data_IF_381306450374
#
_entry.id   IF_381306450374
#
_cell.length_a   1.000
_cell.length_b   1.000
_cell.length_c   1.000
_cell.angle_alpha   90.00
_cell.angle_beta   90.00
_cell.angle_gamma   90.00
#
_symmetry.space_group_name_H-M   'P 1'
#
loop_
_entity.id
_entity.type
_entity.pdbx_description
1 polymer ?
#
# COMPACT_ATOMS: atom_id res chain seq x y z
N UNK A 1 -21.51 -36.70 -8.13
CA UNK A 1 -20.29 -37.42 -8.23
C UNK A 1 -19.00 -36.63 -7.15
N UNK A 2 -18.86 -36.74 -5.72
CA UNK A 2 -18.66 -35.75 -5.62
C UNK A 2 -16.83 -36.43 -5.80
N UNK A 3 -15.81 -35.45 -6.13
CA UNK A 3 -14.47 -36.03 -6.08
C UNK A 3 -13.72 -35.00 -4.92
N UNK A 4 -13.47 -36.13 -4.17
CA UNK A 4 -12.61 -35.19 -3.10
C UNK A 4 -11.76 -34.63 -3.29
N UNK A 5 -11.29 -33.74 -3.44
CA UNK A 5 -9.33 -33.49 -3.56
C UNK A 5 -8.91 -33.44 -2.20
N UNK A 6 -8.18 -34.25 -1.54
CA UNK A 6 -7.72 -34.00 -0.06
C UNK A 6 -6.39 -32.93 -0.56
N UNK A 7 -6.37 -32.05 0.28
CA UNK A 7 -5.51 -30.95 0.30
C UNK A 7 -4.68 -31.07 1.43
N UNK A 8 -3.17 -30.83 1.50
CA UNK A 8 -1.92 -31.13 1.89
C UNK A 8 -2.15 -29.68 3.00
N UNK A 9 -2.97 -29.52 3.98
CA UNK A 9 -2.36 -28.34 5.14
C UNK A 9 -0.98 -28.54 5.51
N UNK A 10 0.14 -27.46 5.56
CA UNK A 10 1.07 -28.36 6.15
C UNK A 10 0.94 -28.99 8.05
N UNK A 11 1.28 -29.98 7.86
CA UNK A 11 0.87 -30.84 9.44
C UNK A 11 2.10 -30.06 10.05
N UNK A 12 1.64 -29.52 11.15
CA UNK A 12 2.44 -29.40 12.09
C UNK A 12 2.76 -30.53 13.57
N UNK A 13 3.42 -31.59 12.88
CA UNK A 13 4.27 -32.71 13.47
C UNK A 13 5.48 -32.46 14.06
N UNK A 14 5.99 -31.97 15.10
CA UNK A 14 6.56 -32.49 15.92
C UNK A 14 6.47 -34.42 15.96
N UNK A 15 7.42 -35.15 15.31
CA UNK A 15 7.71 -36.01 16.07
C UNK A 15 8.80 -36.63 15.10
N UNK A 16 9.44 -37.03 16.31
CA UNK A 16 11.34 -37.26 15.93
C UNK A 16 11.49 -38.51 16.54
N UNK A 17 11.76 -39.53 15.58
CA UNK A 17 12.39 -40.90 16.41
C UNK A 17 12.94 -42.09 15.17
N UNK A 18 14.36 -41.33 14.71
CA UNK A 18 15.12 -42.39 14.31
C UNK A 18 17.18 -42.01 14.13
N UNK A 19 17.05 -42.19 15.50
CA UNK A 19 19.16 -42.33 15.33
C UNK A 19 19.74 -42.76 14.49
N UNK A 20 20.97 -41.69 13.83
CA UNK A 20 22.27 -42.60 13.89
C UNK A 20 23.30 -41.19 13.45
N UNK A 21 24.21 -40.94 14.53
CA UNK A 21 25.31 -40.87 14.85
C UNK A 21 25.61 -39.15 15.32
N UNK A 22 26.56 -39.80 16.56
CA UNK A 22 26.75 -39.80 17.69
C UNK A 22 27.73 -38.16 17.88
N UNK A 23 28.19 -37.36 18.68
CA UNK A 23 29.25 -36.80 19.43
C UNK A 23 28.45 -36.01 20.45
N UNK A 24 29.46 -36.23 21.49
CA UNK A 24 29.54 -35.87 22.97
C UNK A 24 28.80 -34.99 23.83
N UNK A 25 28.50 -35.64 24.99
CA UNK A 25 27.97 -34.57 26.41
C UNK A 25 28.38 -33.36 26.59
N UNK A 26 28.28 -32.48 27.15
CA UNK A 26 28.65 -31.82 28.55
C UNK A 26 27.12 -30.82 28.35
N UNK A 27 26.76 -31.33 29.74
CA UNK A 27 25.97 -30.33 30.46
C UNK A 27 26.81 -29.28 31.67
N UNK A 28 26.28 -28.40 31.92
CA UNK A 28 25.80 -27.95 33.18
C UNK A 28 24.90 -26.96 33.17
N UNK A 29 23.86 -27.24 34.10
CA UNK A 29 22.63 -26.32 34.93
C UNK A 29 22.90 -25.06 34.67
N UNK A 30 21.81 -24.48 34.38
CA UNK A 30 21.36 -23.11 35.15
C UNK A 30 20.10 -23.06 35.42
N UNK A 31 19.65 -22.83 36.91
CA UNK A 31 18.71 -22.50 37.35
C UNK A 31 17.58 -21.43 36.81
N UNK A 32 16.20 -21.97 36.53
CA UNK A 32 15.06 -20.82 35.91
C UNK A 32 15.45 -20.29 37.27
N UNK A 33 15.33 -18.52 37.30
CA UNK A 33 14.63 -17.91 38.09
C UNK A 33 13.35 -17.11 37.70
N UNK A 34 11.84 -17.09 38.23
CA UNK A 34 10.98 -16.93 37.98
C UNK A 34 11.15 -15.16 38.98
N UNK A 35 11.47 -14.55 38.33
CA UNK A 35 10.98 -12.74 38.97
C UNK A 35 9.98 -12.38 38.74
N UNK A 36 8.69 -12.51 39.49
CA UNK A 36 7.40 -11.72 40.24
C UNK A 36 7.76 -10.67 40.38
N UNK A 37 8.35 -9.49 39.88
CA UNK A 37 8.33 -8.17 40.30
C UNK A 37 7.62 -7.51 40.20
N UNK A 38 6.35 -6.92 41.04
CA UNK A 38 5.61 -5.76 40.71
C UNK A 38 6.74 -4.63 41.13
N UNK A 39 6.32 -3.64 39.99
CA UNK A 39 6.58 -2.51 39.93
C UNK A 39 6.06 -1.29 41.04
N UNK A 40 6.48 -0.76 41.65
CA UNK A 40 5.97 0.59 42.20
C UNK A 40 6.48 1.39 41.75
N UNK A 41 5.77 2.49 41.37
CA UNK A 41 6.27 3.87 40.86
C UNK A 41 6.72 4.58 42.19
N UNK A 42 7.86 5.39 41.51
CA UNK A 42 7.94 6.80 42.29
C UNK A 42 10.09 7.22 41.57
N UNK A 43 10.62 7.89 41.21
CA UNK A 43 11.57 8.74 41.22
C UNK A 43 12.70 9.33 39.91
N UNK A 44 11.65 10.44 40.63
CA UNK A 44 12.51 11.58 38.85
C UNK A 44 13.40 11.37 38.27
N UNK A 45 13.06 11.49 36.94
CA UNK A 45 14.53 11.26 36.37
C UNK A 45 14.21 13.06 35.11
N UNK A 46 15.52 13.17 34.52
CA UNK A 46 15.90 14.55 33.79
C UNK A 46 14.97 14.80 32.33
N UNK A 47 14.20 15.55 32.25
CA UNK A 47 13.76 16.12 31.28
C UNK A 47 14.59 15.90 30.03
N UNK A 48 14.26 15.46 29.09
CA UNK A 48 15.11 15.01 27.94
C UNK A 48 15.12 13.96 27.12
N UNK A 49 14.98 12.81 27.93
CA UNK A 49 14.88 11.46 27.55
C UNK A 49 13.54 11.21 26.63
N UNK A 50 13.50 11.05 25.74
CA UNK A 50 12.32 10.27 24.94
C UNK A 50 12.18 9.19 25.53
N UNK A 51 10.98 8.37 26.17
CA UNK A 51 10.57 7.63 26.48
C UNK A 51 11.32 6.14 25.42
N UNK A 52 11.82 5.30 25.87
CA UNK A 52 12.68 3.67 24.90
C UNK A 52 11.53 3.68 24.18
N UNK A 53 11.01 3.65 22.77
CA UNK A 53 10.52 2.66 22.28
C UNK A 53 10.41 1.42 22.68
N UNK A 54 9.36 0.67 22.92
CA UNK A 54 9.03 -0.72 23.57
C UNK A 54 9.43 -1.44 22.82
N UNK A 55 9.63 -1.61 21.74
CA UNK A 55 10.52 -2.52 20.97
C UNK A 55 12.31 -2.64 20.99
N UNK A 56 12.53 -1.52 21.82
CA UNK A 56 13.88 -1.09 21.34
C UNK A 56 15.21 -0.60 19.86
N UNK A 57 14.13 0.12 19.58
CA UNK A 57 14.29 0.18 18.17
C UNK A 57 15.03 1.90 18.65
N UNK A 58 16.08 2.43 18.50
CA UNK A 58 16.64 3.84 18.56
C UNK A 58 16.57 4.38 17.39
N UNK A 59 16.87 3.62 16.23
CA UNK A 59 17.17 4.55 14.60
C UNK A 59 16.73 2.81 13.78
N UNK A 60 15.99 3.39 12.79
CA UNK A 60 15.30 2.83 12.03
C UNK A 60 16.40 2.54 10.29
N UNK A 61 16.60 1.10 10.26
CA UNK A 61 17.71 0.90 9.00
C UNK A 61 17.59 1.44 8.35
N UNK A 62 18.58 1.96 7.35
CA UNK A 62 18.49 2.30 6.24
C UNK A 62 19.00 1.20 4.98
N UNK A 63 19.28 -0.04 5.19
CA UNK A 63 19.71 -0.72 3.96
C UNK A 63 19.56 -2.36 4.83
N UNK A 64 19.01 -3.33 3.84
CA UNK A 64 19.63 -4.43 3.95
C UNK A 64 20.62 -5.25 4.28
N UNK A 65 20.75 -6.27 4.90
CA UNK A 65 21.87 -7.02 4.71
C UNK A 65 22.44 -7.77 3.60
N UNK A 66 21.79 -7.51 2.82
CA UNK A 66 22.39 -8.30 0.76
C UNK A 66 21.54 -7.34 0.32
N UNK A 67 22.43 -7.06 -0.95
CA UNK A 67 21.66 -6.89 -2.24
C UNK A 67 20.30 -7.78 -2.81
N UNK A 68 19.38 -7.28 -3.07
CA UNK A 68 18.50 -8.73 -3.94
C UNK A 68 19.35 -9.36 -4.67
N UNK A 69 19.23 -10.75 -4.97
CA UNK A 69 19.94 -11.35 -5.91
C UNK A 69 18.98 -11.15 -8.34
N UNK A 70 19.95 -11.31 -8.37
CA UNK A 70 20.05 -10.73 -9.74
C UNK A 70 18.78 -11.60 -10.28
N UNK A 71 17.81 -11.37 -11.40
CA UNK A 71 16.59 -12.13 -11.63
C UNK A 71 16.87 -12.91 -13.09
N UNK A 72 18.18 -12.92 -13.20
CA UNK A 72 18.50 -13.53 -14.37
C UNK A 72 18.22 -14.97 -14.95
N UNK A 73 18.17 -15.90 -13.84
CA UNK A 73 18.37 -16.86 -13.97
C UNK A 73 16.83 -17.61 -14.56
N UNK A 74 15.64 -16.87 -14.02
CA UNK A 74 14.45 -17.26 -13.88
C UNK A 74 13.50 -17.03 -15.06
N UNK A 75 12.78 -17.57 -15.94
CA UNK A 75 11.66 -16.63 -17.03
C UNK A 75 10.57 -16.60 -16.24
N UNK A 76 9.78 -15.41 -15.97
CA UNK A 76 8.48 -15.15 -15.70
C UNK A 76 7.45 -16.00 -16.61
N UNK A 77 7.67 -16.14 -17.67
CA UNK A 77 6.61 -16.69 -18.63
C UNK A 77 6.58 -18.56 -18.51
N UNK A 78 8.25 -19.27 -17.72
CA UNK A 78 7.94 -20.50 -17.74
C UNK A 78 6.87 -20.56 -16.59
N UNK A 79 6.76 -19.66 -15.68
CA UNK A 79 5.36 -19.81 -14.67
C UNK A 79 4.14 -19.66 -15.40
N UNK A 80 3.82 -18.11 -15.58
CA UNK A 80 2.96 -18.07 -16.36
C UNK A 80 2.07 -19.04 -17.41
N UNK A 81 3.25 -19.55 -18.34
CA UNK A 81 2.54 -20.60 -19.08
C UNK A 81 2.00 -22.01 -18.29
N UNK A 82 2.09 -22.25 -17.37
CA UNK A 82 1.62 -23.32 -16.40
C UNK A 82 0.13 -22.63 -15.47
N UNK A 83 -0.05 -21.16 -15.96
CA UNK A 83 -0.60 -20.20 -14.86
C UNK A 83 -2.00 -20.11 -15.81
N UNK A 84 -2.24 -20.77 -17.36
CA UNK A 84 -3.23 -20.35 -18.41
C UNK A 84 -4.42 -21.21 -17.87
N UNK A 85 -5.22 -20.46 -17.43
CA UNK A 85 -6.96 -20.84 -16.96
C UNK A 85 -6.83 -21.26 -15.96
N UNK A 86 -5.57 -20.69 -14.91
CA UNK A 86 -5.85 -21.00 -13.72
C UNK A 86 -5.85 -19.61 -12.89
N UNK A 87 -6.77 -19.31 -11.90
CA UNK A 87 -6.32 -18.67 -10.92
C UNK A 87 -5.04 -18.08 -10.33
N UNK A 88 -3.95 -16.92 -10.76
CA UNK A 88 -2.72 -16.64 -10.36
C UNK A 88 -2.19 -16.45 -8.99
N UNK A 89 -3.40 -16.32 -8.38
CA UNK A 89 -2.94 -16.46 -7.09
C UNK A 89 -2.72 -17.49 -6.03
N UNK A 90 -3.15 -18.86 -6.90
CA UNK A 90 -3.20 -20.26 -6.69
C UNK A 90 -1.78 -20.68 -6.73
N UNK A 91 -0.83 -20.10 -7.31
CA UNK A 91 0.35 -20.09 -7.80
C UNK A 91 1.37 -19.73 -7.25
N UNK A 92 2.51 -20.56 -6.96
CA UNK A 92 3.69 -20.74 -5.87
C UNK A 92 4.58 -19.88 -6.71
N UNK A 93 4.78 -18.48 -6.53
CA UNK A 93 5.87 -17.60 -7.27
C UNK A 93 7.51 -18.02 -6.73
N UNK A 94 8.29 -18.66 -7.54
CA UNK A 94 9.37 -18.94 -7.36
C UNK A 94 10.23 -17.58 -5.99
N UNK A 95 10.81 -17.62 -5.24
CA UNK A 95 11.10 -16.95 -4.32
C UNK A 95 12.07 -15.57 -5.13
N UNK A 96 12.41 -15.58 -5.94
CA UNK A 96 13.36 -14.56 -6.68
C UNK A 96 12.47 -13.51 -7.16
N UNK A 97 11.29 -13.96 -7.61
CA UNK A 97 10.60 -12.92 -7.82
C UNK A 97 9.78 -11.91 -7.06
N UNK A 98 9.63 -12.59 -5.65
CA UNK A 98 9.45 -11.88 -4.60
C UNK A 98 10.72 -10.71 -4.13
N UNK A 99 9.47 -9.55 -3.44
CA UNK A 99 10.87 -8.98 -2.84
C UNK A 99 10.16 -9.34 -0.88
N UNK A 100 10.93 -8.65 -0.06
CA UNK A 100 11.60 -9.37 1.52
C UNK A 100 9.67 -8.42 1.74
N UNK A 101 9.01 -8.12 1.73
CA UNK A 101 7.82 -7.70 2.27
C UNK A 101 6.46 -8.60 1.96
N UNK A 102 5.81 -8.90 3.56
CA UNK A 102 4.52 -9.52 2.99
C UNK A 102 3.43 -7.99 2.36
N UNK A 103 2.37 -8.71 1.70
CA UNK A 103 1.15 -8.07 1.06
C UNK A 103 0.55 -6.82 2.41
N UNK A 104 0.71 -7.24 3.69
CA UNK A 104 0.05 -6.52 4.90
C UNK A 104 1.22 -4.96 4.92
N UNK A 105 2.37 -5.41 4.96
CA UNK A 105 3.49 -4.39 4.87
C UNK A 105 3.87 -3.53 3.85
N UNK A 106 3.20 -4.12 2.52
CA UNK A 106 3.14 -3.21 1.26
C UNK A 106 1.70 -2.15 1.35
N UNK A 107 0.46 -2.76 1.97
CA UNK A 107 -0.27 -1.82 2.17
C UNK A 107 -0.13 -0.69 3.28
N UNK A 108 0.61 -1.18 4.28
CA UNK A 108 0.86 0.16 5.38
C UNK A 108 1.71 1.20 4.34
N UNK A 109 2.06 1.01 3.53
CA UNK A 109 2.74 2.05 2.42
C UNK A 109 2.00 3.00 2.13
N UNK A 110 0.62 3.14 2.21
CA UNK A 110 -0.37 4.17 1.97
C UNK A 110 -0.38 4.91 3.02
N UNK A 111 0.48 4.53 4.16
CA UNK A 111 0.64 5.46 4.99
C UNK A 111 2.19 6.62 4.57
N UNK A 112 3.04 6.60 4.14
CA UNK A 112 3.98 7.26 3.61
C UNK A 112 3.84 8.90 4.04
N UNK A 113 2.82 9.47 3.24
CA UNK A 113 2.75 10.52 2.92
C UNK A 113 1.60 10.99 4.33
N UNK A 114 1.83 10.17 5.27
CA UNK A 114 0.62 10.73 6.11
C UNK A 114 0.54 12.33 6.91
N UNK A 115 1.59 13.17 6.44
CA UNK A 115 1.39 14.55 6.96
C UNK A 115 0.49 15.34 5.82
N UNK A 116 -0.03 14.68 5.03
CA UNK A 116 -0.86 14.90 4.20
C UNK A 116 -2.39 15.19 4.88
N UNK A 117 -2.63 14.02 5.76
CA UNK A 117 -3.58 13.38 6.09
C UNK A 117 -3.97 14.84 7.34
N UNK A 118 -2.59 14.86 8.04
CA UNK A 118 -2.27 15.92 9.50
C UNK A 118 -2.98 16.84 9.09
N UNK A 119 -2.26 17.77 7.75
CA UNK A 119 -2.24 19.17 7.20
C UNK A 119 -4.20 19.08 7.58
N UNK A 120 -4.78 18.26 6.24
CA UNK A 120 -5.96 17.76 6.11
C UNK A 120 -6.58 18.29 7.74
N UNK A 121 -6.38 17.46 8.71
CA UNK A 121 -7.28 17.57 9.77
C UNK A 121 -7.27 19.58 9.84
N UNK A 122 -5.98 20.25 9.95
CA UNK A 122 -6.00 21.54 10.38
C UNK A 122 -6.51 22.47 9.39
N UNK A 123 -6.85 22.13 8.28
CA UNK A 123 -7.17 23.31 7.49
C UNK A 123 -8.78 23.30 7.72
N UNK A 124 -9.39 24.90 7.64
CA UNK A 124 -10.69 25.21 7.57
C UNK A 124 -11.52 24.93 6.34
N UNK A 125 -10.83 25.14 5.49
CA UNK A 125 -12.16 25.16 4.05
C UNK A 125 -12.03 23.77 3.82
N UNK A 126 -12.91 23.19 3.21
CA UNK A 126 -13.39 22.14 2.75
C UNK A 126 -12.66 21.93 1.63
N UNK A 127 -12.66 22.38 0.66
CA UNK A 127 -12.16 22.06 -0.68
C UNK A 127 -10.03 21.95 -0.48
N UNK A 128 -9.72 22.48 0.62
CA UNK A 128 -7.88 22.32 0.71
C UNK A 128 -8.08 21.66 1.25
N UNK A 129 -9.18 21.18 2.14
CA UNK A 129 -9.11 19.74 2.94
C UNK A 129 -9.31 18.50 1.56
N UNK A 130 -10.20 18.62 0.87
CA UNK A 130 -10.60 17.89 -0.67
C UNK A 130 -8.87 17.84 -0.96
N UNK A 131 -8.31 18.78 -1.45
CA UNK A 131 -7.23 18.86 -2.54
C UNK A 131 -5.87 18.11 -1.39
N UNK A 132 -5.75 18.12 -0.30
CA UNK A 132 -5.22 17.01 0.54
C UNK A 132 -5.06 15.61 0.67
N UNK A 133 -6.55 14.89 0.35
CA UNK A 133 -6.89 13.88 0.96
C UNK A 133 -6.71 13.52 -0.69
N UNK A 134 -7.11 14.23 -2.18
CA UNK A 134 -6.59 13.47 -3.11
C UNK A 134 -5.15 13.81 -3.37
N UNK A 135 -4.18 14.27 -3.03
CA UNK A 135 -2.24 14.38 -2.75
C UNK A 135 -2.20 12.74 -1.79
N UNK A 136 -3.00 12.80 -1.02
CA UNK A 136 -2.74 11.75 -0.14
C UNK A 136 -3.54 10.05 -1.02
N UNK A 137 -4.25 10.10 -1.62
CA UNK A 137 -4.50 9.50 -2.10
C UNK A 137 -3.56 8.51 -3.82
N UNK A 138 -3.31 9.97 -4.27
CA UNK A 138 -2.03 9.54 -5.33
C UNK A 138 -0.72 9.14 -4.24
N UNK A 139 -0.47 10.04 -3.36
CA UNK A 139 0.86 9.41 -2.83
C UNK A 139 0.99 7.96 -2.14
N UNK A 140 0.08 7.53 -1.71
CA UNK A 140 -0.36 6.07 -1.13
C UNK A 140 -0.30 5.04 -2.46
N UNK A 141 -0.43 5.17 -3.47
CA UNK A 141 -0.10 4.16 -4.79
C UNK A 141 1.60 4.54 -5.43
N UNK A 142 2.23 5.80 -4.99
CA UNK A 142 3.20 6.36 -5.29
C UNK A 142 4.37 5.64 -5.62
N UNK A 143 4.69 4.63 -4.09
CA UNK A 143 6.15 3.53 -4.31
C UNK A 143 5.85 3.00 -5.08
N UNK A 144 4.91 2.43 -5.71
CA UNK A 144 4.62 1.04 -6.47
C UNK A 144 5.53 1.25 -8.17
N UNK A 145 5.97 2.31 -8.40
CA UNK A 145 7.19 2.65 -9.34
C UNK A 145 8.41 1.84 -9.13
N UNK A 146 8.96 1.10 -10.00
CA UNK A 146 10.20 -0.25 -10.55
C UNK A 146 9.97 -0.99 -8.79
N UNK A 147 8.61 -1.33 -8.07
CA UNK A 147 8.84 -1.92 -7.53
C UNK A 147 7.91 -3.40 -8.25
N UNK A 148 8.96 -4.23 -9.09
CA UNK A 148 8.05 -5.11 -10.16
C UNK A 148 8.39 -6.55 -9.14
N UNK A 149 8.84 -6.69 -7.67
CA UNK A 149 8.65 -7.60 -7.04
C UNK A 149 7.56 -8.11 -6.07
N UNK A 150 6.96 -8.84 -6.35
CA UNK A 150 5.52 -9.48 -5.54
C UNK A 150 6.09 -9.81 -4.66
N UNK A 151 5.08 -9.38 -3.57
CA UNK A 151 5.00 -9.55 -2.13
C UNK A 151 4.74 -10.32 -1.75
N UNK A 152 4.91 -11.14 -0.41
CA UNK A 152 4.59 -12.47 0.03
C UNK A 152 3.11 -12.42 -0.26
N UNK A 153 2.30 -13.69 -0.12
CA UNK A 153 1.17 -13.66 -0.01
C UNK A 153 0.73 -14.15 1.59
N UNK A 154 0.39 -13.56 2.07
CA UNK A 154 0.24 -13.34 3.64
C UNK A 154 -0.55 -14.63 3.95
N UNK A 155 -0.10 -15.38 4.85
CA UNK A 155 -1.41 -16.25 5.57
C UNK A 155 -2.50 -16.19 6.37
N UNK A 156 -3.26 -16.87 6.06
CA UNK A 156 -4.62 -16.80 6.81
C UNK A 156 -4.47 -16.40 8.16
N UNK A 157 -5.03 -14.90 8.70
CA UNK A 157 -4.54 -14.73 9.88
C UNK A 157 -3.68 -13.67 10.65
N UNK A 158 -2.64 -14.15 9.43
CA UNK A 158 -1.23 -13.58 9.38
C UNK A 158 -1.63 -11.31 9.79
N UNK A 159 -0.85 -10.78 10.64
CA UNK A 159 -1.08 -9.37 11.12
C UNK A 159 0.31 -8.71 11.32
N UNK A 160 0.01 -7.51 10.43
CA UNK A 160 1.52 -6.63 10.74
C UNK A 160 1.03 -5.49 11.00
N UNK A 161 1.83 -4.85 12.19
CA UNK A 161 1.39 -3.51 12.88
C UNK A 161 2.67 -2.65 12.56
N UNK A 162 2.37 -1.35 12.52
CA UNK A 162 3.76 -0.27 12.94
C UNK A 162 2.67 0.94 13.27
N UNK A 163 3.89 1.16 14.22
CA UNK A 163 3.48 2.19 15.60
C UNK A 163 4.83 3.66 14.58
N UNK A 164 4.69 5.14 14.39
CA UNK A 164 5.11 5.67 14.09
C UNK A 164 4.89 6.75 14.68
N UNK A 165 5.91 7.01 15.85
CA UNK A 165 5.54 8.09 17.02
C UNK A 165 5.74 9.24 16.10
N UNK A 166 6.95 9.11 15.85
CA UNK A 166 7.51 10.53 15.01
C UNK A 166 6.34 11.11 13.85
N UNK A 167 5.86 10.06 13.02
CA UNK A 167 5.12 10.72 12.23
C UNK A 167 3.69 10.43 12.72
N UNK A 168 3.30 10.21 14.04
CA UNK A 168 1.90 10.28 13.92
C UNK A 168 1.14 9.71 14.23
N UNK A 169 1.09 8.51 13.76
CA UNK A 169 0.13 7.59 13.41
C UNK A 169 0.00 5.62 14.02
N UNK A 170 -0.71 5.48 14.48
CA UNK A 170 -0.45 3.92 14.57
C UNK A 170 -1.28 2.98 13.31
N UNK A 171 -0.88 1.95 12.70
CA UNK A 171 -1.34 1.13 11.78
C UNK A 171 -1.62 -0.61 12.15
N UNK A 172 -2.85 -0.92 11.88
CA UNK A 172 -2.85 -2.33 12.25
C UNK A 172 -3.41 -2.90 11.13
N UNK A 173 -3.12 -4.48 10.45
CA UNK A 173 -3.47 -5.41 9.26
C UNK A 173 -3.09 -6.83 9.50
N UNK A 174 -4.71 -6.89 9.22
CA UNK A 174 -4.56 -8.62 8.71
C UNK A 174 -4.98 -9.52 7.64
N UNK A 175 -4.62 -10.16 7.30
CA UNK A 175 -5.38 -11.02 6.06
C UNK A 175 -7.00 -12.02 6.71
N UNK A 176 -7.10 -11.11 6.46
CA UNK A 176 -8.87 -11.52 7.02
C UNK A 176 -9.15 -12.79 6.54
N UNK A 177 -9.43 -13.11 5.16
CA UNK A 177 -9.53 -14.41 3.99
C UNK A 177 -8.24 -14.43 2.90
N UNK A 178 -8.68 -15.56 2.68
CA UNK A 178 -7.84 -16.22 1.78
C UNK A 178 -8.04 -16.61 0.26
N UNK A 179 -9.51 -17.12 0.83
CA UNK A 179 -10.42 -17.31 -0.88
C UNK A 179 -11.63 -16.59 -0.81
N UNK A 180 -11.73 -15.67 -1.57
CA UNK A 180 -10.37 -15.02 -2.06
C UNK A 180 -9.67 -14.18 -1.09
N UNK A 181 -8.22 -13.86 -1.44
CA UNK A 181 -7.43 -13.30 -0.39
C UNK A 181 -7.64 -11.25 0.05
N UNK A 182 -8.33 -11.56 0.76
CA UNK A 182 -8.49 -10.39 1.60
C UNK A 182 -7.90 -9.68 2.63
N UNK A 183 -6.99 -8.28 2.54
CA UNK A 183 -6.19 -8.17 3.71
C UNK A 183 -7.19 -6.85 4.22
N UNK A 184 -7.37 -6.69 5.50
CA UNK A 184 -8.38 -5.62 6.28
C UNK A 184 -7.04 -4.71 6.89
N UNK A 185 -7.28 -3.50 6.82
CA UNK A 185 -6.23 -2.46 7.07
C UNK A 185 -7.21 -1.41 8.58
N UNK A 186 -6.85 -1.29 9.39
CA UNK A 186 -6.95 0.15 9.98
C UNK A 186 -5.99 1.18 10.29
N UNK A 187 -6.26 2.15 10.57
CA UNK A 187 -5.02 2.90 11.33
C UNK A 187 -5.77 4.60 11.41
N UNK A 188 -4.94 4.91 12.59
CA UNK A 188 -5.44 6.03 13.39
C UNK A 188 -4.60 6.86 14.12
N UNK A 189 -4.46 8.28 13.44
CA UNK A 189 -3.53 9.46 14.22
C UNK A 189 -3.54 9.21 15.80
N UNK A 190 -2.41 9.55 16.04
CA UNK A 190 -1.79 8.80 18.00
C UNK A 190 -2.66 10.68 18.03
N UNK A 191 -3.01 11.82 17.35
CA UNK A 191 -3.61 12.56 18.45
C UNK A 191 -5.46 12.74 18.13
N UNK A 192 -5.95 11.42 17.42
CA UNK A 192 -7.33 10.96 17.15
C UNK A 192 -7.74 12.19 16.80
N UNK A 193 -6.85 12.53 15.41
CA UNK A 193 -7.56 13.72 14.36
C UNK A 193 -8.01 13.15 13.23
N UNK A 194 -7.77 11.51 13.02
CA UNK A 194 -8.28 10.87 11.84
C UNK A 194 -7.92 9.34 12.02
N UNK A 195 -9.23 8.78 10.74
CA UNK A 195 -9.07 7.65 11.25
C UNK A 195 -9.07 6.72 9.72
N UNK A 196 -8.36 5.77 9.22
CA UNK A 196 -7.84 5.31 7.96
C UNK A 196 -8.17 4.14 8.20
N UNK A 197 -9.07 3.41 7.04
CA UNK A 197 -9.44 1.76 6.96
C UNK A 197 -9.61 1.75 5.67
N UNK A 198 -9.83 0.15 5.45
CA UNK A 198 -10.65 -0.55 4.32
C UNK A 198 -10.37 -1.89 4.19
N UNK A 199 -10.73 -2.82 3.06
CA UNK A 199 -9.89 -3.65 2.77
C UNK A 199 -10.03 -4.12 1.37
N UNK A 200 -8.29 -4.77 0.71
CA UNK A 200 -8.22 -4.49 -0.22
C UNK A 200 -8.31 -6.39 -0.79
N UNK A 201 -8.61 -6.47 -2.14
CA UNK A 201 -9.08 -8.09 -2.54
C UNK A 201 -8.20 -7.68 -3.85
N UNK A 202 -6.74 -7.88 -4.31
CA UNK A 202 -6.01 -8.01 -5.53
C UNK A 202 -6.78 -8.94 -6.30
N UNK A 203 -7.57 -8.53 -7.73
CA UNK A 203 -8.00 -9.65 -8.59
C UNK A 203 -7.27 -9.29 -9.54
N UNK A 204 -6.40 -10.24 -9.87
CA UNK A 204 -5.70 -10.54 -10.74
C UNK A 204 -6.13 -11.19 -12.06
N UNK A 205 -5.78 -10.18 -13.23
CA UNK A 205 -6.27 -10.95 -14.81
C UNK A 205 -4.73 -10.91 -15.54
N UNK A 206 -4.19 -11.97 -16.66
CA UNK A 206 -3.23 -12.24 -17.42
C UNK A 206 -4.04 -11.57 -18.99
N UNK A 207 -3.72 -10.55 -19.45
CA UNK A 207 -3.34 -9.94 -21.14
C UNK A 207 -2.23 -10.93 -21.67
N UNK A 208 -2.17 -11.90 -21.65
CA UNK A 208 -1.02 -12.69 -22.41
C UNK A 208 0.51 -11.44 -21.87
N UNK A 209 0.81 -10.13 -22.58
CA UNK A 209 2.29 -9.54 -22.24
C UNK A 209 2.01 -8.98 -21.06
N UNK A 210 0.89 -8.88 -20.03
CA UNK A 210 0.63 -7.95 -19.17
C UNK A 210 0.20 -8.92 -17.94
N UNK A 211 -0.06 -8.41 -16.54
CA UNK A 211 -0.82 -9.11 -15.53
C UNK A 211 -1.56 -7.46 -15.14
N UNK A 212 -2.63 -7.82 -15.16
CA UNK A 212 -3.63 -6.33 -14.26
C UNK A 212 -3.79 -6.81 -13.21
N UNK A 213 -3.60 -6.25 -11.68
CA UNK A 213 -4.06 -6.32 -10.84
C UNK A 213 -5.26 -5.16 -10.27
N UNK A 214 -6.25 -5.61 -10.24
CA UNK A 214 -7.51 -4.36 -9.91
C UNK A 214 -7.39 -4.62 -8.07
N UNK A 215 -7.53 -3.47 -7.48
CA UNK A 215 -7.13 -3.79 -6.04
C UNK A 215 -8.61 -3.56 -5.73
N UNK A 216 -9.91 -3.92 -5.37
CA UNK A 216 -10.92 -3.92 -5.19
C UNK A 216 -10.94 -4.28 -3.62
N UNK A 217 -12.22 -2.93 -3.54
CA UNK A 217 -12.17 -2.59 -1.71
C UNK A 217 -12.45 -0.74 -1.56
N UNK A 218 -13.20 -0.37 -1.03
CA UNK A 218 -13.32 0.76 -0.60
C UNK A 218 -12.63 1.34 0.58
N UNK A 219 -11.38 2.21 0.30
CA UNK A 219 -10.71 3.09 1.26
C UNK A 219 -12.06 4.55 1.97
N UNK A 220 -11.70 4.26 3.04
CA UNK A 220 -12.18 5.30 4.10
C UNK A 220 -11.06 5.82 4.87
N UNK A 221 -11.63 7.18 4.52
CA UNK A 221 -10.89 7.99 5.34
C UNK A 221 -12.09 9.34 6.44
N UNK A 222 -11.46 9.26 7.63
CA UNK A 222 -12.63 10.35 8.36
C UNK A 222 -11.27 11.05 9.05
N UNK A 223 -12.20 12.21 8.90
CA UNK A 223 -11.33 13.52 9.34
C UNK A 223 -12.08 14.12 10.53
N UNK A 224 -11.98 13.52 12.09
CA UNK A 224 -12.61 13.55 13.00
C UNK A 224 -12.90 14.89 13.43
N UNK A 225 -12.33 15.77 13.55
CA UNK A 225 -12.54 17.39 13.93
C UNK A 225 -13.58 17.55 13.11
N UNK A 226 -13.80 17.35 11.97
CA UNK A 226 -14.80 18.47 10.90
C UNK A 226 -15.72 17.31 10.65
N UNK A 227 -16.02 15.95 11.22
CA UNK A 227 -17.31 14.98 11.21
C UNK A 227 -17.23 14.35 9.83
N UNK A 228 -16.18 14.45 9.26
CA UNK A 228 -16.22 14.19 7.58
C UNK A 228 -15.59 12.84 7.16
N UNK A 229 -16.34 11.96 6.02
CA UNK A 229 -15.79 11.28 5.87
C UNK A 229 -15.25 10.72 4.00
N UNK A 230 -14.70 10.37 4.05
CA UNK A 230 -14.27 9.98 2.06
C UNK A 230 -13.82 8.60 2.01
N UNK A 231 -14.56 8.33 0.78
CA UNK A 231 -14.16 7.43 0.52
C UNK A 231 -13.88 7.06 -1.36
N UNK A 232 -12.81 6.10 -1.95
CA UNK A 232 -12.58 6.58 -3.04
C UNK A 232 -12.19 4.84 -2.84
N UNK A 233 -12.02 4.00 -4.29
CA UNK A 233 -11.53 2.99 -4.81
C UNK A 233 -9.64 3.13 -5.56
N UNK A 234 -8.85 2.42 -4.93
CA UNK A 234 -7.50 2.77 -5.95
C UNK A 234 -7.90 2.16 -7.56
N UNK A 235 -6.26 2.62 -8.06
CA UNK A 235 -6.31 2.61 -9.37
C UNK A 235 -6.08 1.04 -9.44
N UNK A 236 -6.38 0.28 -10.97
CA UNK A 236 -5.96 -0.63 -11.63
C UNK A 236 -4.19 -0.47 -12.08
N UNK A 237 -3.38 -1.45 -11.10
CA UNK A 237 -2.02 -1.20 -11.14
C UNK A 237 -1.77 -2.87 -12.67
N UNK A 238 -0.78 -2.33 -13.42
CA UNK A 238 -0.43 -3.64 -14.54
C UNK A 238 1.07 -3.02 -14.94
N UNK A 239 1.21 -4.40 -14.63
CA UNK A 239 2.65 -4.94 -14.63
C UNK A 239 2.88 -5.64 -16.15
N UNK A 240 3.80 -4.90 -16.76
CA UNK A 240 3.84 -5.40 -18.54
C UNK A 240 5.32 -5.84 -18.62
N UNK A 241 5.36 -6.33 -19.96
CA UNK A 241 6.56 -7.23 -20.21
C UNK A 241 6.85 -8.69 -19.51
N UNK A 242 5.70 -9.37 -18.86
CA UNK A 242 6.04 -10.78 -17.81
C UNK A 242 5.81 -11.54 -18.41
N UNK A 243 6.26 -11.28 -20.12
CA UNK A 243 7.07 -13.02 -20.97
C UNK A 243 8.43 -12.20 -21.39
N UNK A 244 8.68 -11.03 -22.08
CA UNK A 244 9.77 -10.67 -22.83
C UNK A 244 10.03 -9.62 -22.32
N UNK A 245 10.95 -9.10 -21.89
CA UNK A 245 11.79 -7.80 -21.81
C UNK A 245 11.82 -6.97 -20.34
N UNK A 246 12.00 -5.68 -20.30
CA UNK A 246 12.04 -4.62 -18.59
C UNK A 246 10.92 -5.16 -18.49
N UNK A 247 10.57 -5.60 -17.47
CA UNK A 247 8.95 -5.38 -16.49
C UNK A 247 9.41 -3.74 -16.12
N UNK A 248 7.82 -3.47 -16.24
CA UNK A 248 7.68 -1.72 -15.37
C UNK A 248 6.04 -2.01 -14.96
N UNK A 249 5.78 -0.94 -14.20
CA UNK A 249 4.58 -0.33 -13.72
C UNK A 249 3.73 0.39 -14.59
N UNK A 250 2.76 0.08 -14.66
CA UNK A 250 1.76 1.52 -14.77
C UNK A 250 0.06 1.02 -13.70
N UNK A 251 -0.02 2.76 -13.78
CA UNK A 251 -1.40 2.71 -12.96
C UNK A 251 -2.22 3.38 -14.02
N UNK A 252 -3.56 2.96 -13.84
CA UNK A 252 -4.70 3.54 -14.56
C UNK A 252 -5.87 3.24 -14.15
N UNK A 253 -7.10 4.29 -14.90
CA UNK A 253 -8.27 4.10 -14.05
C UNK A 253 -8.87 5.36 -13.55
N UNK A 254 -10.02 5.82 -13.29
CA UNK A 254 -10.74 6.56 -12.60
C UNK A 254 -10.55 6.28 -11.21
N UNK A 255 -10.37 7.43 -10.38
CA UNK A 255 -10.60 7.29 -8.66
C UNK A 255 -11.04 8.61 -8.65
N UNK A 256 -12.79 8.59 -7.62
CA UNK A 256 -13.52 9.41 -7.28
C UNK A 256 -13.40 8.99 -5.99
N UNK A 257 -13.15 10.43 -5.33
CA UNK A 257 -13.07 10.51 -3.88
C UNK A 257 -14.28 11.37 -3.89
N UNK A 258 -15.27 10.78 -2.79
CA UNK A 258 -16.65 11.60 -2.68
C UNK A 258 -16.40 12.22 -0.58
N UNK A 259 -16.36 12.95 -0.66
CA UNK A 259 -16.87 13.80 0.74
C UNK A 259 -18.49 13.62 0.97
N UNK A 260 -19.11 12.65 2.11
CA UNK A 260 -20.06 12.14 2.39
C UNK A 260 -20.92 13.11 2.95
N UNK A 261 -19.81 14.40 3.72
CA UNK A 261 -20.41 15.18 4.12
C UNK A 261 -20.92 16.29 3.65
N UNK A 262 -20.03 17.07 2.69
CA UNK A 262 -20.32 18.23 2.33
C UNK A 262 -21.21 17.68 0.47
N UNK A 263 -21.05 16.63 -0.14
CA UNK A 263 -21.09 15.80 -1.17
C UNK A 263 -20.30 16.61 -2.49
N UNK A 264 -19.20 17.20 -1.62
CA UNK A 264 -17.67 17.76 -2.92
C UNK A 264 -17.29 16.16 -3.22
N UNK A 265 -16.89 16.23 -4.60
CA UNK A 265 -16.08 14.68 -5.49
C UNK A 265 -15.18 15.71 -5.92
N UNK A 266 -13.87 14.63 -5.97
CA UNK A 266 -12.71 15.25 -6.52
C UNK A 266 -12.33 13.79 -7.89
N UNK A 267 -12.57 14.32 -8.95
CA UNK A 267 -12.36 12.98 -9.95
C UNK A 267 -11.05 12.96 -10.55
N UNK A 268 -10.37 11.73 -10.66
CA UNK A 268 -8.41 11.92 -10.86
C UNK A 268 -8.98 10.63 -12.23
N UNK A 269 -8.17 11.22 -12.99
CA UNK A 269 -7.68 10.13 -14.04
C UNK A 269 -5.85 9.52 -14.32
N UNK A 270 -6.26 8.96 -13.86
CA UNK A 270 -4.65 8.18 -14.23
C UNK A 270 -4.21 7.81 -15.32
N UNK A 271 -4.06 8.25 -15.98
CA UNK A 271 -4.14 8.06 -18.12
C UNK A 271 -3.18 6.91 -18.10
N UNK A 272 -3.72 5.79 -19.06
CA UNK A 272 -2.67 4.50 -19.56
C UNK A 272 -1.71 5.48 -20.79
N UNK A 273 -0.60 5.11 -20.71
CA UNK A 273 0.79 5.61 -21.14
C UNK A 273 -0.04 5.95 -23.08
N UNK A 274 -0.50 4.89 -23.32
CA UNK A 274 -1.44 5.74 -24.85
C UNK A 274 -0.45 5.30 -25.89
N UNK A 275 -0.34 5.75 -26.87
CA UNK A 275 0.23 5.28 -28.09
C UNK A 275 1.33 6.66 -28.40
N UNK A 276 2.43 6.01 -28.17
CA UNK A 276 3.78 6.72 -28.09
C UNK A 276 4.30 6.92 -26.93
N UNK A 277 3.57 6.86 -25.84
CA UNK A 277 4.26 7.11 -24.45
C UNK A 277 4.15 8.11 -23.41
N UNK A 278 3.41 9.53 -24.09
CA UNK A 278 3.47 10.56 -23.87
C UNK A 278 2.41 10.85 -22.78
N UNK A 279 1.49 10.06 -21.87
CA UNK A 279 1.01 10.52 -21.11
C UNK A 279 1.14 9.42 -20.13
N UNK A 280 2.25 8.86 -19.93
CA UNK A 280 2.93 7.94 -18.76
C UNK A 280 2.62 8.83 -17.61
N UNK A 281 2.19 7.48 -16.56
CA UNK A 281 2.10 7.91 -15.05
C UNK A 281 1.30 9.34 -15.05
N UNK A 282 0.75 9.93 -16.16
CA UNK A 282 0.31 11.04 -15.77
C UNK A 282 -1.21 10.97 -15.30
N UNK A 283 -1.72 12.09 -13.97
CA UNK A 283 -2.69 12.33 -13.00
C UNK A 283 -3.41 13.15 -13.39
N UNK A 284 -4.45 13.52 -13.82
CA UNK A 284 -5.70 14.71 -14.24
C UNK A 284 -6.74 14.27 -13.69
N UNK A 285 -7.52 15.63 -13.50
CA UNK A 285 -8.61 15.81 -12.81
C UNK A 285 -9.09 17.19 -12.12
N UNK A 286 -10.36 17.08 -11.41
CA UNK A 286 -10.75 18.04 -10.97
C UNK A 286 -11.78 17.92 -9.48
N UNK A 287 -11.61 19.21 -8.75
CA UNK A 287 -12.66 18.78 -7.57
C UNK A 287 -13.97 19.73 -8.02
N UNK A 288 -15.22 19.25 -7.99
CA UNK A 288 -16.25 19.58 -8.24
C UNK A 288 -17.47 19.63 -6.59
N UNK A 289 -18.21 20.43 -6.49
CA UNK A 289 -18.76 20.41 -5.50
C UNK A 289 -20.33 19.48 -5.86
N UNK A 290 -21.36 19.58 -4.72
CA UNK A 290 -22.21 18.70 -5.54
C UNK A 290 -23.48 19.17 -6.46
N UNK A 291 -23.35 20.26 -6.81
CA UNK A 291 -24.25 21.07 -7.99
C UNK A 291 -23.10 20.48 -9.11
N UNK A 292 -22.31 19.85 -9.24
CA UNK A 292 -20.95 19.55 -10.39
C UNK A 292 -20.20 20.82 -10.80
N UNK A 293 -20.06 21.98 -10.24
CA UNK A 293 -19.39 23.56 -10.25
C UNK A 293 -18.10 22.80 -9.87
N UNK A 294 -17.03 22.88 -11.19
CA UNK A 294 -15.55 22.65 -10.81
C UNK A 294 -14.99 24.01 -10.18
N UNK A 295 -14.12 23.08 -8.56
CA UNK A 295 -13.73 24.33 -7.52
C UNK A 295 -12.39 24.11 -7.93
N UNK A 296 -11.48 23.25 -8.53
CA UNK A 296 -10.01 22.90 -8.74
C UNK A 296 -9.79 21.73 -9.96
N UNK A 297 -8.97 22.29 -10.29
CA UNK A 297 -8.11 21.22 -11.52
C UNK A 297 -6.75 20.81 -11.00
N UNK A 298 -6.85 19.44 -10.81
CA UNK A 298 -5.65 18.45 -10.74
C UNK A 298 -4.70 18.22 -11.53
N UNK A 299 -3.68 18.48 -11.46
CA UNK A 299 -2.68 17.66 -12.60
C UNK A 299 -1.55 17.15 -11.99
N UNK A 300 -0.63 16.19 -12.85
CA UNK A 300 0.92 15.46 -11.98
C UNK A 300 1.06 14.45 -13.24
N UNK A 301 1.89 13.66 -12.01
CA UNK A 301 2.19 12.69 -12.59
C UNK A 301 2.75 11.71 -10.62
N UNK A 302 2.05 10.68 -10.84
CA UNK A 302 1.85 10.05 -9.40
C UNK A 302 3.42 9.29 -9.28
N UNK A 303 4.36 9.35 -9.83
CA UNK A 303 6.10 8.67 -9.84
C UNK A 303 6.41 10.09 -9.69
N UNK A 304 6.26 11.95 -9.80
CA UNK A 304 6.88 12.50 -9.28
C UNK A 304 5.79 13.68 -8.23
N UNK A 305 4.67 14.05 -8.62
CA UNK A 305 4.05 15.17 -7.96
C UNK A 305 2.94 15.69 -8.50
N UNK A 306 1.80 16.38 -7.74
CA UNK A 306 0.37 16.77 -7.88
C UNK A 306 0.03 18.13 -7.78
N UNK A 307 -0.59 19.03 -8.41
CA UNK A 307 -0.30 20.55 -8.19
C UNK A 307 -2.27 20.71 -8.77
N UNK A 308 -2.40 21.64 -7.98
CA UNK A 308 -3.59 22.16 -7.89
C UNK A 308 -3.75 23.29 -8.44
N UNK A 309 -5.00 24.24 -9.53
CA UNK A 309 -5.14 25.75 -9.85
C UNK A 309 -6.26 25.85 -9.92
N UNK A 310 -7.24 26.86 -9.88
CA UNK A 310 -8.20 27.75 -10.27
C UNK A 310 -8.46 27.31 -11.64
N UNK A 311 -9.80 26.94 -11.68
CA UNK A 311 -10.54 26.42 -13.06
C UNK A 311 -10.53 27.31 -14.40
N UNK A 312 -10.50 29.03 -13.97
CA UNK A 312 -10.83 30.17 -14.61
C UNK A 312 -8.89 30.63 -15.43
N UNK A 313 -7.83 30.33 -14.32
CA UNK A 313 -6.68 30.09 -14.00
C UNK A 313 -6.00 29.28 -14.97
N UNK A 314 -6.13 27.97 -15.33
CA UNK A 314 -6.17 26.63 -16.35
C UNK A 314 -7.09 27.24 -17.38
N UNK A 315 -7.57 27.63 -17.61
CA UNK A 315 -8.62 28.22 -18.60
C UNK A 315 -8.21 29.30 -19.56
N UNK A 316 -7.84 30.30 -18.67
CA UNK A 316 -6.71 31.08 -18.88
C UNK A 316 -5.36 30.57 -19.95
N UNK A 317 -4.74 29.80 -19.03
CA UNK A 317 -3.57 29.11 -19.54
C UNK A 317 -3.47 28.43 -20.85
N UNK A 318 -4.55 27.68 -21.32
CA UNK A 318 -4.95 26.68 -22.14
C UNK A 318 -5.12 27.79 -23.61
N UNK A 319 -5.67 28.39 -23.03
CA UNK A 319 -6.31 29.34 -23.91
C UNK A 319 -4.50 30.15 -24.58
N UNK A 320 -3.99 30.81 -24.03
CA UNK A 320 -2.51 31.28 -24.09
C UNK A 320 -1.71 30.25 -24.85
N UNK A 321 -1.47 28.54 -24.31
CA UNK A 321 -0.86 27.49 -24.84
C UNK A 321 -1.23 27.81 -26.28
N UNK A 322 -2.43 27.59 -26.78
CA UNK A 322 -3.38 27.16 -28.26
C UNK A 322 -2.91 28.27 -28.81
N UNK A 323 -2.66 29.67 -28.90
CA UNK A 323 -2.68 30.92 -29.55
C UNK A 323 -1.00 30.88 -29.65
N UNK A 324 -0.42 30.67 -28.81
CA UNK A 324 1.61 30.36 -28.88
C UNK A 324 1.43 28.76 -29.67
N UNK A 325 0.81 27.88 -30.31
CA UNK A 325 1.24 26.75 -31.00
C UNK A 325 2.04 25.46 -30.37
N UNK A 326 1.46 25.66 -28.89
CA UNK A 326 2.32 24.77 -27.95
C UNK A 326 1.47 23.38 -28.03
N UNK A 327 -0.10 23.39 -28.11
CA UNK A 327 -0.64 21.93 -28.73
C UNK A 327 -1.16 22.01 -29.94
N UNK A 328 -0.73 21.76 -30.61
CA UNK A 328 -0.83 20.96 -32.16
C UNK A 328 -1.49 19.61 -31.91
#
# INVERSE_FOLDING_TARGET
>A
MDGDEEFFDAVSGFDSDKSLGGLSEANPRVTAVVHTGSSTCNGAGKAGERPPQENGVQKHRTSLPAPMSTRSDFSVWSILKRCIGLELSKITMPIAFNEPLSFLQRLTEYMEHVHLLHRACRLPQPLERMQCVAAFAVSAVASQWERTGKPFNPLLGETYELVREDLGFRFICEQVSHHPPISAFHSEGLQQDFLFHGSIYPKLRFWGKSVEAEPRGTITLELLRHSEAYTWTNPTCCVHNVIIGKLWIEQYGTVEILNHSTGDKCVLHFKPCGLFGKELHRVEGHIQDKNRRKLSIIYGKWTEGLWGIDPAAYESFCARAKIQGWFS
#
